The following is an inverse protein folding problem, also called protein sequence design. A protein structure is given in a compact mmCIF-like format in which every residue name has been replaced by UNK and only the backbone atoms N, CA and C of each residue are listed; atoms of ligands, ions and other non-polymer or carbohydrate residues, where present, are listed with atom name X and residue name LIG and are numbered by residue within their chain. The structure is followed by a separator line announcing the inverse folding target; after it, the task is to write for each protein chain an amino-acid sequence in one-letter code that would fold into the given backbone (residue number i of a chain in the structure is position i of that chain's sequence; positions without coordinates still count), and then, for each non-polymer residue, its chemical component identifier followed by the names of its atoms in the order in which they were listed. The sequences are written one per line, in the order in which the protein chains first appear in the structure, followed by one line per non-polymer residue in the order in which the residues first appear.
data_IF_035387439775
#
_entry.id   IF_035387439775
#
_cell.length_a   1.000
_cell.length_b   1.000
_cell.length_c   1.000
_cell.angle_alpha   90.00
_cell.angle_beta   90.00
_cell.angle_gamma   90.00
#
_symmetry.space_group_name_H-M   'P 1'
#
loop_
_entity.id
_entity.type
_entity.pdbx_description
1 polymer ?
#
# COMPACT_ATOMS: atom_id res chain seq x y z
N UNK A 1 -10.17 -36.79 10.37
CA UNK A 1 -9.73 -36.21 11.70
C UNK A 1 -10.30 -34.50 10.75
N UNK A 2 -10.89 -33.93 11.39
CA UNK A 2 -11.20 -32.91 11.15
C UNK A 2 -9.99 -31.66 11.79
N UNK A 3 -9.21 -31.32 11.50
CA UNK A 3 -7.78 -30.22 11.89
C UNK A 3 -8.93 -29.09 12.67
N UNK A 4 -8.92 -29.36 13.39
CA UNK A 4 -9.30 -28.14 14.91
C UNK A 4 -8.67 -26.81 14.10
N UNK A 5 -9.95 -25.45 13.47
CA UNK A 5 -9.64 -24.91 13.32
C UNK A 5 -8.44 -23.67 14.33
N UNK A 6 -7.08 -23.85 14.56
CA UNK A 6 -6.23 -23.13 15.24
C UNK A 6 -6.58 -21.19 15.07
N UNK A 7 -7.49 -20.85 15.92
CA UNK A 7 -7.18 -19.15 15.88
C UNK A 7 -6.56 -19.02 16.48
N UNK A 8 -5.02 -18.54 15.54
CA UNK A 8 -4.28 -17.90 15.69
C UNK A 8 -4.78 -16.06 16.31
N UNK A 9 -4.43 -15.80 16.86
CA UNK A 9 -4.85 -14.07 16.91
C UNK A 9 -3.45 -13.30 16.85
N UNK A 10 -3.92 -12.24 15.87
CA UNK A 10 -2.97 -11.43 15.37
C UNK A 10 -2.75 -10.13 17.10
N UNK A 11 -1.41 -9.92 17.02
CA UNK A 11 -1.26 -8.93 18.34
C UNK A 11 -1.20 -7.53 18.17
N UNK A 12 -2.16 -6.77 18.98
CA UNK A 12 -2.38 -5.48 18.62
C UNK A 12 -1.11 -4.37 18.11
N UNK A 13 -1.56 -3.52 16.79
CA UNK A 13 -0.28 -2.99 15.68
C UNK A 13 0.88 -2.16 17.14
N UNK A 14 1.51 -2.00 17.03
CA UNK A 14 2.36 -0.82 17.90
C UNK A 14 2.80 0.52 17.25
N UNK A 15 1.95 1.82 17.58
CA UNK A 15 1.81 2.98 16.57
C UNK A 15 1.68 4.05 17.79
N UNK A 16 2.69 4.34 18.14
CA UNK A 16 2.73 5.88 18.98
C UNK A 16 1.95 6.53 18.46
N UNK A 17 1.17 7.13 17.01
CA UNK A 17 0.86 7.82 16.35
C UNK A 17 -0.65 7.86 16.31
N UNK A 18 -1.46 8.91 17.00
CA UNK A 18 -2.75 8.93 17.10
C UNK A 18 -3.47 9.15 15.35
N UNK A 19 -3.91 8.35 15.04
CA UNK A 19 -4.59 8.64 13.03
C UNK A 19 -5.59 10.11 12.91
N UNK A 20 -5.04 10.71 11.69
CA UNK A 20 -5.72 11.92 12.17
C UNK A 20 -6.55 11.46 10.50
N UNK A 21 -7.67 12.44 10.07
CA UNK A 21 -8.23 12.24 8.81
C UNK A 21 -8.44 13.65 8.26
N UNK A 22 -8.39 13.83 6.61
CA UNK A 22 -8.95 15.30 6.58
C UNK A 22 -10.24 15.70 6.53
N UNK A 23 -11.06 17.15 6.47
CA UNK A 23 -12.13 17.00 6.48
C UNK A 23 -12.95 16.51 4.83
N UNK A 24 -12.18 16.85 3.75
CA UNK A 24 -12.14 16.12 2.70
C UNK A 24 -12.76 14.80 2.56
N UNK A 25 -12.92 14.29 3.69
CA UNK A 25 -13.02 12.29 3.27
C UNK A 25 -14.27 12.31 3.17
N UNK A 26 -15.12 13.23 3.63
CA UNK A 26 -16.44 12.95 3.62
C UNK A 26 -17.46 13.77 2.38
N UNK A 27 -16.83 14.75 1.44
CA UNK A 27 -17.02 14.85 0.36
C UNK A 27 -16.78 14.36 -0.63
N UNK A 28 -15.43 13.77 -0.46
CA UNK A 28 -14.58 12.54 -1.39
C UNK A 28 -15.44 11.81 -1.87
N UNK A 29 -16.04 10.91 -0.82
CA UNK A 29 -17.00 9.68 -0.89
C UNK A 29 -18.01 10.13 -1.45
N UNK A 30 -18.87 11.06 -1.54
CA UNK A 30 -19.90 11.74 -2.50
C UNK A 30 -19.33 11.48 -4.14
N UNK A 31 -17.98 12.23 -4.09
CA UNK A 31 -17.21 12.34 -5.35
C UNK A 31 -16.81 11.32 -6.14
N UNK A 32 -16.31 10.14 -5.19
CA UNK A 32 -15.94 8.88 -6.09
C UNK A 32 -16.83 7.83 -6.47
N UNK A 33 -18.04 8.08 -5.56
CA UNK A 33 -18.97 7.38 -5.78
C UNK A 33 -19.35 7.63 -7.52
N UNK A 34 -19.90 9.26 -7.43
CA UNK A 34 -20.45 9.70 -8.73
C UNK A 34 -19.38 9.47 -10.26
N UNK A 35 -18.03 9.39 -9.48
CA UNK A 35 -16.67 9.02 -10.55
C UNK A 35 -16.58 7.82 -10.97
N UNK A 36 -17.02 6.71 -10.32
CA UNK A 36 -17.05 5.25 -10.12
C UNK A 36 -18.16 5.26 -11.37
N UNK A 37 -19.81 5.43 -11.02
CA UNK A 37 -20.76 4.94 -12.07
C UNK A 37 -20.43 5.67 -13.02
N UNK A 38 -19.44 6.56 -13.36
CA UNK A 38 -19.07 6.62 -14.88
C UNK A 38 -17.86 5.87 -15.08
N UNK A 39 -17.02 5.72 -14.79
CA UNK A 39 -15.90 5.15 -15.29
C UNK A 39 -15.51 3.51 -15.23
N UNK A 40 -16.16 3.38 -14.17
CA UNK A 40 -16.15 1.76 -13.65
C UNK A 40 -17.61 0.95 -14.15
N UNK A 41 -18.65 1.54 -14.72
CA UNK A 41 -19.99 1.06 -14.71
C UNK A 41 -20.05 0.23 -15.49
N UNK A 42 -19.31 -0.29 -16.57
CA UNK A 42 -19.22 -1.64 -17.11
C UNK A 42 -18.19 -2.27 -17.15
N UNK A 43 -17.71 -2.56 -15.28
CA UNK A 43 -17.19 -3.56 -14.55
C UNK A 43 -18.60 -4.70 -14.33
N UNK A 44 -19.86 -3.89 -13.89
CA UNK A 44 -21.14 -4.89 -13.48
C UNK A 44 -21.26 -4.48 -11.98
N UNK A 45 -22.16 -4.64 -12.03
CA UNK A 45 -22.97 -3.89 -10.45
C UNK A 45 -22.20 -4.47 -9.27
N UNK A 46 -21.53 -6.27 -9.47
CA UNK A 46 -21.23 -7.05 -8.17
C UNK A 46 -19.37 -6.23 -7.82
N UNK A 47 -18.56 -6.08 -9.28
CA UNK A 47 -17.44 -5.47 -9.14
C UNK A 47 -17.60 -3.85 -8.60
N UNK A 48 -18.86 -2.96 -9.11
CA UNK A 48 -18.47 -1.59 -8.48
C UNK A 48 -19.00 -1.78 -7.09
N UNK A 49 -19.66 -2.46 -6.57
CA UNK A 49 -20.24 -2.93 -5.30
C UNK A 49 -19.28 -2.55 -4.21
N UNK A 50 -17.93 -3.99 -4.45
CA UNK A 50 -16.71 -4.42 -4.39
C UNK A 50 -15.86 -3.19 -4.20
N UNK A 51 -15.84 -2.37 -5.56
CA UNK A 51 -14.59 -1.24 -5.49
C UNK A 51 -15.47 -0.42 -4.48
N UNK A 52 -16.86 -0.11 -4.01
CA UNK A 52 -16.99 1.03 -2.83
C UNK A 52 -16.42 0.13 -1.67
N UNK A 53 -16.76 -1.07 -1.41
CA UNK A 53 -15.98 -1.49 -0.17
C UNK A 53 -14.80 -1.45 -0.04
N UNK A 54 -14.09 -0.96 -0.69
CA UNK A 54 -12.81 -0.74 -0.12
C UNK A 54 -12.45 0.66 0.54
N UNK A 55 -13.62 1.58 0.43
CA UNK A 55 -13.58 2.70 1.59
C UNK A 55 -11.93 3.43 1.22
N UNK A 56 -11.57 3.66 -0.03
CA UNK A 56 -10.61 4.85 -0.87
C UNK A 56 -10.46 5.95 -0.38
N UNK A 57 -11.38 6.45 -0.24
CA UNK A 57 -11.45 8.28 0.38
C UNK A 57 -11.44 7.92 1.83
N UNK A 58 -11.51 6.91 3.00
CA UNK A 58 -10.87 6.63 4.24
C UNK A 58 -9.55 6.68 4.35
N UNK A 59 -9.31 5.31 3.52
CA UNK A 59 -7.87 5.52 3.44
C UNK A 59 -7.03 6.85 3.29
N UNK A 60 -7.31 7.50 1.71
CA UNK A 60 -6.60 8.33 1.43
C UNK A 60 -6.61 9.80 2.17
N UNK A 61 -7.87 9.54 2.88
CA UNK A 61 -8.48 10.79 3.46
C UNK A 61 -7.02 10.66 5.12
N UNK A 62 -6.41 9.70 5.03
CA UNK A 62 -5.82 9.68 6.43
C UNK A 62 -4.72 9.50 6.12
N UNK A 63 -4.09 9.64 4.82
CA UNK A 63 -2.59 9.83 4.26
C UNK A 63 -2.27 10.94 4.11
N UNK A 64 -3.15 11.78 3.23
CA UNK A 64 -3.32 13.34 2.94
C UNK A 64 -3.68 13.98 4.33
N UNK A 65 -3.25 13.82 5.41
CA UNK A 65 -4.03 14.89 6.69
C UNK A 65 -4.49 16.66 6.43
N UNK A 66 -3.24 16.89 5.46
CA UNK A 66 -3.57 18.87 5.39
C UNK A 66 -4.68 18.77 4.25
N UNK A 67 -4.50 18.00 3.18
CA UNK A 67 -5.25 18.04 1.99
C UNK A 67 -5.16 19.28 1.67
N UNK A 68 -3.96 20.33 1.47
CA UNK A 68 -4.45 21.34 0.93
C UNK A 68 -4.55 22.00 -0.65
N UNK A 69 -4.79 20.47 -1.13
CA UNK A 69 -5.08 20.77 -2.68
C UNK A 69 -6.19 20.12 -2.67
N UNK A 70 -7.67 20.70 -3.02
CA UNK A 70 -8.50 19.72 -2.96
C UNK A 70 -9.03 18.53 -4.47
N UNK A 71 -8.41 19.42 -5.28
CA UNK A 71 -8.62 18.42 -6.91
C UNK A 71 -7.62 17.68 -6.83
N UNK A 72 -6.28 17.75 -6.23
CA UNK A 72 -4.97 16.62 -6.10
C UNK A 72 -5.79 15.72 -5.24
N UNK A 73 -6.40 15.90 -3.89
CA UNK A 73 -6.78 15.22 -3.12
C UNK A 73 -8.18 14.39 -3.71
N UNK A 74 -9.12 14.70 -4.67
CA UNK A 74 -10.17 13.94 -4.95
C UNK A 74 -9.39 12.78 -6.26
N UNK A 75 -8.07 13.28 -6.68
CA UNK A 75 -7.52 12.48 -8.01
C UNK A 75 -7.02 11.38 -7.75
N UNK A 76 -6.17 11.63 -6.03
CA UNK A 76 -5.88 10.43 -5.40
C UNK A 76 -6.40 9.67 -4.83
N UNK A 77 -8.19 9.67 -4.60
CA UNK A 77 -8.96 8.74 -4.56
C UNK A 77 -9.36 8.07 -5.15
N UNK A 78 -9.88 8.91 -6.39
CA UNK A 78 -9.83 8.05 -7.82
C UNK A 78 -9.12 7.52 -7.89
N UNK A 79 -7.50 7.14 -8.07
CA UNK A 79 -6.58 6.71 -8.42
C UNK A 79 -6.34 5.51 -7.56
N UNK A 80 -6.53 5.83 -6.00
CA UNK A 80 -6.79 4.47 -5.39
C UNK A 80 -7.96 3.62 -5.47
N UNK A 81 -9.07 4.02 -5.73
CA UNK A 81 -10.01 3.35 -6.27
C UNK A 81 -10.07 2.50 -7.73
N UNK A 82 -9.34 2.79 -8.70
CA UNK A 82 -8.85 2.36 -9.60
C UNK A 82 -7.71 1.43 -9.35
N UNK A 83 -6.54 1.48 -8.99
CA UNK A 83 -5.57 0.60 -8.21
C UNK A 83 -6.25 -0.53 -7.13
N UNK A 84 -7.27 -0.53 -6.25
CA UNK A 84 -7.71 -1.43 -5.56
C UNK A 84 -8.46 -2.17 -6.56
N UNK A 85 -9.47 -1.69 -7.37
CA UNK A 85 -10.06 -2.68 -8.51
C UNK A 85 -9.39 -3.30 -9.29
N UNK A 86 -8.68 -2.84 -9.96
CA UNK A 86 -7.52 -3.17 -10.69
C UNK A 86 -6.58 -4.55 -10.37
N UNK A 87 -5.94 -4.59 -9.17
CA UNK A 87 -5.43 -5.50 -7.98
C UNK A 87 -6.92 -6.60 -8.09
N UNK A 88 -7.67 -5.94 -7.57
CA UNK A 88 -8.72 -7.01 -7.14
C UNK A 88 -9.35 -7.84 -8.43
N UNK A 89 -9.35 -6.68 -9.56
CA UNK A 89 -9.49 -8.37 -10.69
C UNK A 89 -8.70 -9.05 -11.47
N UNK A 90 -7.46 -8.46 -11.24
CA UNK A 90 -6.10 -9.20 -11.31
C UNK A 90 -6.37 -10.52 -10.37
N UNK A 91 -7.07 -10.20 -9.25
CA UNK A 91 -6.95 -11.39 -8.28
C UNK A 91 -8.06 -12.49 -8.76
N UNK A 92 -9.54 -11.99 -8.85
CA UNK A 92 -10.48 -12.70 -9.15
C UNK A 92 -10.55 -13.54 -10.41
N UNK A 93 -9.12 -12.84 -11.34
CA UNK A 93 -8.54 -13.54 -12.76
C UNK A 93 -8.10 -14.81 -12.22
N UNK A 94 -7.10 -14.97 -11.28
CA UNK A 94 -6.17 -15.88 -10.47
C UNK A 94 -6.98 -17.33 -10.60
N UNK A 95 -8.46 -17.48 -10.55
CA UNK A 95 -9.14 -18.39 -10.31
C UNK A 95 -9.89 -19.17 -11.67
N UNK A 96 -9.28 -18.40 -13.03
CA UNK A 96 -8.97 -18.76 -14.31
C UNK A 96 -7.93 -19.74 -14.92
N UNK A 97 -8.21 -20.05 -16.43
CA UNK A 97 -6.93 -20.61 -17.18
C UNK A 97 -5.83 -19.74 -16.59
N UNK A 98 -4.73 -20.74 -15.67
CA UNK A 98 -3.46 -19.94 -15.61
C UNK A 98 -2.76 -19.83 -16.51
N UNK A 99 -2.49 -19.94 -17.92
CA UNK A 99 -2.01 -19.45 -19.13
C UNK A 99 -1.18 -17.84 -19.37
N UNK A 100 -2.35 -16.86 -19.26
CA UNK A 100 -2.36 -16.07 -19.55
C UNK A 100 -2.54 -14.32 -18.69
N UNK A 101 -2.50 -14.83 -17.28
CA UNK A 101 -2.39 -13.58 -16.48
C UNK A 101 -1.40 -12.60 -16.62
N UNK A 102 -0.41 -12.89 -16.49
CA UNK A 102 1.51 -12.21 -16.18
C UNK A 102 1.37 -11.41 -17.97
N UNK A 103 0.98 -12.16 -18.93
CA UNK A 103 0.77 -11.84 -20.66
C UNK A 103 -0.04 -10.11 -20.42
N UNK A 104 -1.59 -10.50 -19.84
CA UNK A 104 -2.68 -9.58 -20.03
C UNK A 104 -1.93 -8.21 -19.06
N UNK A 105 -1.75 -8.78 -18.14
CA UNK A 105 -0.95 -7.54 -16.78
C UNK A 105 -0.48 -6.90 -17.21
N UNK A 106 0.79 -7.15 -18.14
CA UNK A 106 2.01 -6.32 -19.05
C UNK A 106 1.36 -5.89 -20.31
N UNK A 107 0.94 -6.27 -21.03
CA UNK A 107 -0.16 -5.66 -21.96
C UNK A 107 -0.45 -4.10 -21.16
N UNK A 108 -1.58 -4.98 -20.44
CA UNK A 108 -2.49 -3.62 -19.95
C UNK A 108 -1.50 -2.55 -18.86
N UNK A 109 -0.68 -3.28 -17.88
CA UNK A 109 -0.23 -2.13 -17.37
C UNK A 109 1.03 -1.17 -18.12
N UNK A 110 1.75 -1.30 -19.37
CA UNK A 110 2.02 -0.93 -20.19
C UNK A 110 1.40 0.05 -21.01
N UNK A 111 0.09 -0.25 -21.23
CA UNK A 111 -1.11 0.65 -21.60
C UNK A 111 -1.07 1.77 -20.81
N UNK A 112 -1.69 1.03 -19.14
CA UNK A 112 -1.91 2.02 -18.21
C UNK A 112 -1.18 3.24 -18.02
N UNK A 113 0.51 2.43 -17.43
CA UNK A 113 1.57 3.70 -17.78
C UNK A 113 1.55 4.46 -18.58
N UNK A 114 1.37 4.37 -20.16
CA UNK A 114 1.61 5.03 -21.24
C UNK A 114 0.68 5.91 -21.22
N UNK A 115 -0.88 6.26 -20.62
CA UNK A 115 -1.87 6.63 -20.21
C UNK A 115 -1.51 8.16 -19.24
N UNK A 116 -0.79 7.59 -18.25
CA UNK A 116 0.03 8.23 -17.13
C UNK A 116 1.29 9.21 -17.45
N UNK A 117 2.28 8.61 -18.45
CA UNK A 117 2.90 9.37 -18.54
C UNK A 117 3.32 10.31 -19.86
N UNK A 118 1.93 10.54 -20.46
CA UNK A 118 2.21 11.41 -21.49
C UNK A 118 1.25 12.37 -21.65
N UNK A 119 1.86 13.73 -21.67
CA UNK A 119 0.39 14.72 -21.65
C UNK A 119 -0.47 15.00 -23.19
N UNK A 120 -1.45 14.48 -22.89
CA UNK A 120 -2.78 14.59 -24.09
C UNK A 120 -2.50 13.70 -25.08
N UNK A 121 -1.93 11.90 -24.44
CA UNK A 121 -1.87 10.77 -24.71
C UNK A 121 -3.89 10.85 -24.75
N UNK A 122 -4.07 10.36 -26.45
CA UNK A 122 -5.42 9.84 -26.62
C UNK A 122 -5.60 8.49 -27.32
N UNK A 123 -6.14 7.81 -25.79
CA UNK A 123 -6.51 6.39 -25.99
C UNK A 123 -7.22 6.17 -27.03
N UNK A 124 -6.80 4.95 -28.27
CA UNK A 124 -7.60 4.58 -29.25
C UNK A 124 -8.93 4.20 -29.13
N UNK A 125 -10.19 3.92 -29.52
CA UNK A 125 -10.85 3.77 -29.54
C UNK A 125 -11.39 2.45 -28.97
N UNK A 126 -12.12 1.93 -27.91
CA UNK A 126 -12.19 0.76 -27.45
C UNK A 126 -11.17 0.50 -26.34
N UNK A 127 -10.24 1.51 -25.69
CA UNK A 127 -9.05 1.46 -25.28
C UNK A 127 -10.07 0.85 -23.50
N UNK A 128 -9.67 -0.10 -22.50
CA UNK A 128 -9.86 -0.31 -21.76
C UNK A 128 -10.13 0.71 -20.48
N UNK A 129 -11.37 0.81 -20.02
CA UNK A 129 -11.72 1.58 -18.74
C UNK A 129 -10.66 1.76 -18.09
N UNK A 130 -10.02 1.25 -17.25
CA UNK A 130 -8.56 1.70 -16.19
C UNK A 130 -7.79 2.63 -17.11
N UNK A 131 -7.56 2.47 -17.64
CA UNK A 131 -5.99 2.80 -18.65
C UNK A 131 -7.22 4.26 -19.22
N UNK A 132 -8.14 4.68 -19.76
CA UNK A 132 -8.84 6.00 -20.00
C UNK A 132 -8.65 6.63 -18.84
N UNK A 133 -9.07 6.29 -17.55
CA UNK A 133 -9.35 6.38 -16.54
C UNK A 133 -8.14 6.63 -15.61
N UNK A 134 -6.78 6.23 -15.72
CA UNK A 134 -5.42 6.55 -15.65
C UNK A 134 -5.18 8.01 -16.25
N UNK A 135 -5.26 7.74 -17.38
CA UNK A 135 -5.09 9.20 -18.21
C UNK A 135 -5.78 10.50 -18.07
N UNK A 136 -7.06 10.05 -17.71
CA UNK A 136 -7.80 11.21 -17.25
C UNK A 136 -7.49 11.49 -16.02
N UNK A 137 -6.68 11.10 -14.71
CA UNK A 137 -6.66 11.17 -13.44
C UNK A 137 -5.22 12.16 -13.94
N UNK A 138 -4.56 11.57 -14.48
CA UNK A 138 -2.83 12.24 -14.94
C UNK A 138 -3.40 13.44 -15.80
N UNK A 139 -4.48 13.43 -16.37
CA UNK A 139 -4.50 14.90 -17.29
C UNK A 139 -5.21 15.99 -16.03
N UNK A 140 -5.70 15.26 -15.44
CA UNK A 140 -6.42 16.62 -13.88
C UNK A 140 -5.19 16.54 -13.13
N UNK A 141 -4.24 16.18 -12.47
CA UNK A 141 -2.87 16.02 -11.48
C UNK A 141 -2.43 16.99 -12.37
N UNK A 142 -1.70 17.18 -13.52
CA UNK A 142 -1.21 18.18 -13.98
C UNK A 142 -1.56 19.36 -14.33
N UNK A 143 -2.47 19.13 -14.28
CA UNK A 143 -3.13 20.89 -14.11
C UNK A 143 -3.02 21.62 -12.88
N UNK A 144 -2.91 20.94 -11.54
CA UNK A 144 -2.68 21.68 -9.98
C UNK A 144 -0.93 21.19 -9.65
N UNK A 145 -0.33 20.42 -10.18
CA UNK A 145 1.14 19.54 -9.69
C UNK A 145 2.25 20.23 -10.46
N UNK A 146 3.45 20.59 -10.16
CA UNK A 146 4.63 20.80 -10.90
C UNK A 146 4.89 19.62 -11.36
N UNK A 147 5.66 19.84 -12.78
CA UNK A 147 6.21 18.42 -13.60
C UNK A 147 7.12 18.17 -12.27
N UNK A 148 8.11 18.34 -11.88
CA UNK A 148 8.72 17.57 -11.06
C UNK A 148 8.00 16.33 -9.76
N UNK A 149 6.83 17.27 -9.59
CA UNK A 149 5.40 16.08 -8.80
C UNK A 149 5.71 14.99 -9.50
N UNK A 150 4.65 15.39 -10.97
CA UNK A 150 4.52 14.57 -11.35
C UNK A 150 5.38 13.10 -11.54
N UNK A 151 6.53 13.57 -11.87
CA UNK A 151 7.55 13.04 -12.44
C UNK A 151 7.73 11.68 -11.12
N UNK A 152 7.64 12.44 -10.01
CA UNK A 152 7.89 11.44 -8.87
C UNK A 152 6.44 10.66 -8.95
N UNK A 153 5.37 11.03 -8.63
CA UNK A 153 3.75 10.29 -9.20
C UNK A 153 4.54 8.94 -10.08
N UNK A 154 4.49 9.25 -11.40
CA UNK A 154 4.91 8.87 -12.76
C UNK A 154 6.09 7.59 -11.84
N UNK A 155 7.14 8.10 -11.84
CA UNK A 155 8.18 6.71 -11.23
C UNK A 155 7.80 5.93 -9.89
N UNK A 156 6.86 6.54 -9.29
CA UNK A 156 6.15 5.02 -7.89
C UNK A 156 5.07 4.21 -8.97
N UNK A 157 4.16 4.89 -9.83
CA UNK A 157 3.55 3.74 -10.06
C UNK A 157 4.21 2.65 -11.37
N UNK A 158 5.51 3.44 -11.99
CA UNK A 158 6.27 2.73 -12.50
C UNK A 158 7.02 1.31 -11.97
N UNK A 159 6.99 2.34 -10.18
CA UNK A 159 7.87 1.05 -9.64
C UNK A 159 6.81 -0.12 -9.03
N UNK A 160 5.79 0.35 -8.76
CA UNK A 160 4.63 -0.51 -8.39
C UNK A 160 4.24 -2.19 -9.52
N UNK A 161 4.69 -1.12 -11.32
CA UNK A 161 4.01 -1.92 -12.22
C UNK A 161 5.06 -2.77 -12.07
N UNK A 162 6.56 -2.50 -12.00
CA UNK A 162 7.61 -3.25 -11.99
C UNK A 162 7.60 -4.63 -10.52
N UNK A 163 6.67 -4.13 -9.81
CA UNK A 163 6.57 -5.02 -8.35
C UNK A 163 5.62 -6.04 -8.85
N UNK A 164 4.63 -5.65 -9.57
CA UNK A 164 3.58 -6.77 -9.57
C UNK A 164 3.82 -7.81 -10.73
N UNK A 165 4.36 -7.14 -11.61
CA UNK A 165 5.33 -8.02 -12.81
C UNK A 165 6.15 -9.73 -12.21
N UNK A 166 7.03 -9.05 -11.10
CA UNK A 166 7.97 -9.88 -10.64
C UNK A 166 7.01 -11.02 -9.70
N UNK A 167 5.66 -10.03 -8.50
CA UNK A 167 4.56 -11.26 -7.59
C UNK A 167 4.16 -12.31 -8.82
N UNK A 168 3.76 -11.56 -9.61
CA UNK A 168 2.88 -12.62 -10.52
C UNK A 168 3.95 -13.76 -11.09
N UNK A 169 5.19 -12.87 -11.39
CA UNK A 169 6.31 -13.77 -12.22
C UNK A 169 6.64 -15.67 -11.28
N UNK A 170 6.35 -14.75 -9.81
CA UNK A 170 6.72 -15.80 -8.73
C UNK A 170 5.52 -16.33 -8.81
N UNK A 171 4.46 -16.49 -8.71
CA UNK A 171 3.51 -17.41 -8.69
C UNK A 171 2.86 -17.89 -9.62
N UNK A 172 3.14 -17.18 -10.88
CA UNK A 172 3.12 -18.07 -11.62
C UNK A 172 3.99 -19.35 -12.09
N UNK A 173 5.15 -19.33 -11.34
CA UNK A 173 6.41 -20.45 -11.16
C UNK A 173 6.09 -21.26 -9.72
N UNK A 174 5.03 -20.67 -8.75
CA UNK A 174 4.79 -21.24 -7.67
C UNK A 174 6.31 -20.99 -6.80
N UNK A 175 6.90 -20.04 -6.67
CA UNK A 175 8.61 -19.66 -5.99
C UNK A 175 7.91 -19.17 -4.57
N UNK A 176 8.36 -18.85 -3.36
CA UNK A 176 8.23 -18.48 -2.12
C UNK A 176 9.41 -17.95 -2.41
N UNK A 177 9.85 -16.44 -2.56
CA UNK A 177 10.87 -15.66 -2.57
C UNK A 177 11.62 -15.64 -1.22
N UNK A 178 12.65 -15.61 -1.09
CA UNK A 178 13.57 -15.37 0.47
C UNK A 178 13.24 -14.06 0.61
N UNK A 179 12.82 -14.47 2.05
CA UNK A 179 13.03 -12.88 3.17
C UNK A 179 13.36 -11.80 2.68
N UNK A 180 14.60 -11.78 2.45
CA UNK A 180 15.02 -10.40 2.02
C UNK A 180 14.56 -9.91 0.55
N UNK A 181 14.64 -11.12 -0.31
CA UNK A 181 13.95 -10.35 -1.71
C UNK A 181 12.60 -9.93 -1.66
N UNK A 182 11.79 -10.39 -0.44
CA UNK A 182 10.13 -10.55 -0.68
C UNK A 182 9.94 -9.04 -0.06
N UNK A 183 10.70 -8.60 1.08
CA UNK A 183 10.91 -7.13 1.33
C UNK A 183 11.53 -5.90 0.23
N UNK A 184 12.08 -6.34 -0.47
CA UNK A 184 12.61 -5.33 -1.19
C UNK A 184 11.77 -5.04 -2.24
N UNK A 185 10.90 -6.36 -2.72
CA UNK A 185 9.80 -6.34 -3.95
C UNK A 185 8.24 -5.62 -2.88
N UNK A 186 8.03 -5.97 -1.96
CA UNK A 186 6.89 -5.39 -1.41
C UNK A 186 7.10 -3.74 -1.10
N UNK A 187 8.30 -3.52 -1.07
CA UNK A 187 8.39 -2.13 -1.35
C UNK A 187 7.65 -1.32 -2.79
N UNK A 188 7.62 -2.00 -3.71
CA UNK A 188 7.17 -1.94 -4.99
C UNK A 188 5.86 -2.09 -4.99
N UNK A 189 5.77 -3.29 -5.16
CA UNK A 189 4.69 -4.27 -5.22
C UNK A 189 2.97 -3.74 -4.68
N UNK A 190 3.84 -2.73 -3.03
CA UNK A 190 2.54 -1.97 -2.36
C UNK A 190 2.03 -1.07 -2.81
N UNK A 191 2.72 -0.56 -3.70
CA UNK A 191 2.21 0.89 -4.53
C UNK A 191 2.61 2.12 -3.56
N UNK A 192 3.48 1.97 -2.16
CA UNK A 192 3.75 3.31 -1.56
C UNK A 192 4.16 4.53 -1.47
N UNK A 193 5.33 3.70 -3.06
CA UNK A 193 5.86 5.33 -3.44
C UNK A 193 5.00 5.90 -4.21
N UNK A 194 4.12 5.75 -4.76
CA UNK A 194 2.68 6.80 -5.60
C UNK A 194 1.98 6.91 -4.61
N UNK A 195 1.63 6.39 -3.75
CA UNK A 195 0.99 6.30 -2.10
C UNK A 195 1.62 7.79 -1.57
N UNK A 196 3.41 7.95 -1.12
CA UNK A 196 3.66 8.85 -0.75
C UNK A 196 3.80 10.18 -1.46
N UNK A 197 3.68 9.69 -2.92
CA UNK A 197 3.78 10.84 -3.79
C UNK A 197 2.63 12.14 -4.06
N UNK A 198 1.70 10.96 -4.05
CA UNK A 198 0.18 12.05 -4.24
C UNK A 198 -0.35 12.38 -2.79
N UNK A 199 0.08 11.80 -1.67
CA UNK A 199 0.01 12.51 -0.55
C UNK A 199 0.40 13.73 -0.19
N UNK A 200 1.59 13.69 -0.72
CA UNK A 200 2.33 14.97 -0.63
C UNK A 200 2.23 15.98 -1.38
N UNK A 201 1.40 15.92 -2.68
CA UNK A 201 0.84 16.66 -3.77
C UNK A 201 -0.40 17.44 -3.21
N UNK A 202 -1.39 16.29 -2.74
CA UNK A 202 -2.58 16.68 -2.22
C UNK A 202 -2.57 18.05 -1.25
N UNK A 203 -1.23 17.42 -0.07
CA UNK A 203 -1.18 18.40 0.99
C UNK A 203 -0.34 19.43 0.25
N UNK A 204 0.03 19.88 -0.91
CA UNK A 204 0.79 21.08 -1.07
C UNK A 204 2.10 21.50 -0.96
N UNK A 205 2.56 19.97 -0.78
CA UNK A 205 4.25 19.78 -0.23
C UNK A 205 5.22 20.05 -1.59
N UNK A 206 6.21 21.14 -1.89
CA UNK A 206 6.87 20.82 -2.98
C UNK A 206 8.08 20.90 -2.45
N UNK A 207 8.73 19.50 -2.52
CA UNK A 207 10.00 19.23 -1.63
C UNK A 207 10.87 18.73 -2.78
N UNK A 208 12.37 19.40 -3.16
CA UNK A 208 12.95 18.99 -3.71
C UNK A 208 13.67 17.51 -4.27
N UNK A 209 13.79 17.18 -4.90
CA UNK A 209 14.14 16.03 -5.17
C UNK A 209 15.72 15.79 -5.19
N UNK A 210 16.64 16.37 -5.09
CA UNK A 210 17.64 16.05 -4.28
C UNK A 210 17.30 16.08 -2.60
N UNK A 211 16.43 16.68 -1.94
CA UNK A 211 16.42 16.18 -0.59
C UNK A 211 15.59 14.93 -0.20
N UNK A 212 14.34 14.79 -1.21
CA UNK A 212 13.85 13.75 -1.22
C UNK A 212 14.35 11.98 -1.66
N UNK A 213 14.95 11.96 -2.56
CA UNK A 213 16.68 11.72 -2.62
C UNK A 213 17.76 11.15 -1.52
N UNK A 214 17.89 12.28 -0.60
CA UNK A 214 18.69 12.19 0.40
C UNK A 214 18.81 10.78 1.36
N UNK A 215 19.64 9.89 1.27
CA UNK A 215 19.59 8.81 2.16
C UNK A 215 18.57 8.71 3.48
N UNK A 216 18.87 9.71 4.40
CA UNK A 216 17.81 9.46 5.79
C UNK A 216 16.28 9.74 5.11
N UNK A 217 15.91 10.44 4.26
CA UNK A 217 14.95 10.88 3.59
C UNK A 217 14.36 9.56 3.08
N UNK A 218 14.86 9.06 2.02
CA UNK A 218 14.81 7.66 1.52
C UNK A 218 14.18 6.96 2.38
N UNK A 219 15.36 6.48 3.37
CA UNK A 219 15.07 5.64 4.40
C UNK A 219 13.98 5.31 4.93
N UNK A 220 13.57 7.12 5.54
CA UNK A 220 12.48 6.85 6.47
C UNK A 220 10.99 7.12 5.30
N UNK A 221 11.02 7.25 4.06
CA UNK A 221 10.41 7.29 3.16
C UNK A 221 9.82 5.52 3.18
N UNK A 222 10.99 5.00 2.51
CA UNK A 222 10.89 3.04 2.22
C UNK A 222 10.32 2.82 3.95
N UNK A 223 10.86 3.11 5.07
CA UNK A 223 10.21 2.49 6.30
C UNK A 223 8.50 2.87 6.05
N UNK A 224 8.51 4.07 6.06
CA UNK A 224 6.76 3.90 5.89
C UNK A 224 6.33 3.30 4.67
N UNK A 225 6.76 2.27 3.77
CA UNK A 225 5.34 1.93 2.80
C UNK A 225 5.72 0.94 3.23
N UNK A 226 7.17 0.19 3.88
CA UNK A 226 6.78 -1.09 4.01
C UNK A 226 6.12 -1.57 5.57
N UNK A 227 6.58 -0.97 6.50
CA UNK A 227 6.03 -0.94 8.03
C UNK A 227 4.06 -1.12 6.84
N UNK A 228 3.57 -0.30 5.81
CA UNK A 228 2.14 -0.51 5.98
C UNK A 228 1.95 -1.03 5.14
N UNK A 229 2.85 -2.04 4.34
CA UNK A 229 2.62 -3.17 3.24
C UNK A 229 2.67 -4.41 4.58
N UNK A 230 3.53 -4.61 5.51
CA UNK A 230 3.36 -5.46 6.12
C UNK A 230 2.27 -5.26 6.89
N UNK A 231 1.75 -4.33 7.55
CA UNK A 231 0.68 -4.21 8.20
C UNK A 231 -0.52 -4.04 7.26
N UNK A 232 -0.75 -4.71 6.29
CA UNK A 232 -1.57 -5.13 4.88
C UNK A 232 -1.28 -6.82 4.61
N UNK A 233 -0.47 -7.08 4.63
CA UNK A 233 0.05 -8.37 5.19
C UNK A 233 -0.89 -8.60 5.88
N UNK A 234 -0.27 -9.13 7.13
CA UNK A 234 -1.06 -9.32 8.74
C UNK A 234 -2.33 -9.03 8.52
N UNK A 235 -3.59 -7.85 8.16
CA UNK A 235 -4.47 -7.94 7.99
C UNK A 235 -5.07 -8.63 6.76
N UNK A 236 -4.49 -8.76 6.06
CA UNK A 236 -5.07 -9.57 4.27
C UNK A 236 -4.91 -11.23 4.51
N UNK A 237 -3.70 -11.32 5.02
CA UNK A 237 -3.80 -12.87 5.37
C UNK A 237 -5.04 -13.96 6.16
N UNK A 238 -6.12 -12.72 6.67
CA UNK A 238 -7.35 -13.40 6.75
C UNK A 238 -8.14 -13.74 5.42
N UNK A 239 -7.90 -13.03 4.60
CA UNK A 239 -9.26 -13.12 3.58
C UNK A 239 -7.98 -14.35 2.36
N UNK A 240 -7.12 -14.81 2.52
CA UNK A 240 -6.51 -15.32 1.61
C UNK A 240 -6.45 -16.77 1.31
N UNK A 241 -7.79 -17.12 1.66
CA UNK A 241 -8.35 -18.85 1.73
C UNK A 241 -6.93 -20.09 1.14
N UNK A 242 -6.08 -19.97 0.59
CA UNK A 242 -5.17 -20.91 0.50
C UNK A 242 -3.83 -20.50 0.85
N UNK A 243 -3.53 -20.18 2.19
CA UNK A 243 -2.13 -19.99 3.20
C UNK A 243 -1.16 -20.54 2.60
N UNK A 244 -0.94 -21.30 1.78
CA UNK A 244 0.61 -22.70 1.43
C UNK A 244 1.04 -21.34 0.49
N UNK A 245 0.38 -20.63 -0.42
CA UNK A 245 0.69 -20.27 -1.96
C UNK A 245 0.77 -18.52 -1.96
N UNK A 246 0.12 -17.86 -0.71
CA UNK A 246 0.10 -16.41 -1.05
C UNK A 246 1.52 -16.13 -0.53
N UNK A 247 2.02 -14.74 -1.26
CA UNK A 247 2.72 -14.31 -1.16
C UNK A 247 3.14 -12.88 -0.30
N UNK A 248 2.84 -13.29 1.14
CA UNK A 248 2.76 -12.24 2.39
C UNK A 248 3.69 -12.91 3.26
N UNK A 249 4.02 -11.70 4.05
CA UNK A 249 5.37 -11.60 5.08
C UNK A 249 4.97 -13.26 5.87
N UNK A 250 3.99 -13.63 6.43
CA UNK A 250 3.77 -14.76 7.21
C UNK A 250 3.95 -15.87 6.38
N UNK A 251 3.75 -16.04 5.34
CA UNK A 251 3.78 -17.34 4.33
C UNK A 251 5.16 -17.02 4.37
N UNK A 252 5.59 -16.48 3.53
CA UNK A 252 7.45 -16.42 3.22
C UNK A 252 8.17 -16.33 4.65
N UNK A 253 7.61 -16.08 6.08
CA UNK A 253 8.56 -16.17 7.28
C UNK A 253 8.36 -17.82 7.75
N UNK A 254 7.24 -18.23 7.51
CA UNK A 254 6.83 -20.04 7.38
C UNK A 254 7.77 -20.63 6.56
N UNK A 255 7.69 -20.35 5.92
CA UNK A 255 8.24 -21.09 4.35
C UNK A 255 10.22 -21.23 4.52
N UNK A 256 10.61 -20.22 5.12
CA UNK A 256 11.76 -19.65 4.89
C UNK A 256 12.31 -20.77 6.54
N UNK A 257 11.87 -19.89 7.34
CA UNK A 257 12.38 -20.45 9.11
C UNK A 257 11.46 -21.99 9.65
N UNK A 258 10.53 -22.22 8.86
CA UNK A 258 9.74 -23.63 9.34
C UNK A 258 8.77 -23.26 10.05
N UNK A 259 8.81 -21.81 10.75
CA UNK A 259 7.43 -21.63 11.47
C UNK A 259 5.93 -22.00 11.70
N UNK A 260 4.91 -22.28 12.61
CA UNK A 260 3.58 -22.64 12.16
C UNK A 260 2.94 -21.05 11.84
N UNK A 261 2.42 -21.01 11.92
CA UNK A 261 1.27 -19.83 11.77
C UNK A 261 1.45 -19.38 13.16
N UNK A 262 1.38 -19.37 14.34
CA UNK A 262 1.52 -18.71 15.26
C UNK A 262 3.15 -17.89 15.38
N UNK A 263 4.21 -18.62 15.26
CA UNK A 263 5.45 -17.88 15.11
C UNK A 263 5.72 -17.15 14.22
N UNK A 264 5.00 -17.79 12.82
CA UNK A 264 5.24 -16.56 11.57
C UNK A 264 4.64 -15.36 11.93
N UNK A 265 3.17 -15.24 12.46
CA UNK A 265 2.84 -14.22 12.69
C UNK A 265 3.83 -13.30 13.92
N UNK A 266 4.18 -13.85 14.65
CA UNK A 266 4.96 -12.91 15.91
C UNK A 266 6.05 -12.97 14.89
N UNK A 267 6.88 -13.71 14.11
CA UNK A 267 7.91 -12.99 13.69
C UNK A 267 7.53 -12.07 12.58
N UNK A 268 6.29 -11.87 11.81
CA UNK A 268 6.28 -10.86 11.36
C UNK A 268 6.30 -9.07 12.27
N UNK A 269 5.42 -9.85 13.32
CA UNK A 269 5.03 -8.42 13.93
C UNK A 269 6.33 -8.27 14.46
N UNK A 270 7.23 -8.59 14.92
CA UNK A 270 8.71 -8.42 15.86
C UNK A 270 9.30 -7.34 14.41
N UNK A 271 9.04 -8.07 13.52
CA UNK A 271 10.14 -7.82 12.21
C UNK A 271 9.43 -6.01 12.03
N UNK A 272 8.18 -5.77 11.64
CA UNK A 272 7.52 -4.80 11.29
C UNK A 272 8.16 -3.70 12.97
N UNK A 273 7.62 -4.29 13.72
CA UNK A 273 7.91 -3.59 15.26
C UNK A 273 8.80 -2.80 15.51
N UNK A 274 10.05 -3.58 15.09
CA UNK A 274 11.48 -3.28 14.82
C UNK A 274 11.83 -1.88 13.81
N UNK A 275 10.64 -1.87 12.83
CA UNK A 275 10.91 -1.17 11.59
C UNK A 275 10.33 -0.02 11.83
N UNK A 276 9.70 0.15 12.70
CA UNK A 276 8.56 1.12 13.61
C UNK A 276 9.66 1.97 14.53
N UNK A 277 10.11 1.09 15.25
CA UNK A 277 11.00 1.65 16.31
C UNK A 277 11.94 2.97 15.52
N UNK A 278 12.53 2.51 14.58
CA UNK A 278 13.54 2.85 13.53
C UNK A 278 12.89 4.18 12.67
N UNK A 279 11.62 4.12 11.97
CA UNK A 279 10.38 5.27 11.83
C UNK A 279 11.12 6.20 12.59
N UNK A 280 10.28 5.88 14.08
CA UNK A 280 10.13 7.05 14.97
C UNK A 280 11.44 7.94 15.16
N UNK A 281 12.50 6.56 15.37
CA UNK A 281 13.83 7.71 15.50
C UNK A 281 14.38 8.53 14.42
N UNK A 282 14.17 8.17 13.09
CA UNK A 282 14.63 8.79 12.25
C UNK A 282 13.62 10.26 11.57
N UNK A 283 12.18 9.99 12.22
CA UNK A 283 11.33 10.90 11.82
C UNK A 283 11.58 12.25 12.90
N UNK A 284 12.08 11.99 14.55
CA UNK A 284 12.43 12.99 15.39
C UNK A 284 13.58 13.47 14.77
N UNK A 285 14.78 12.72 14.20
CA UNK A 285 16.25 12.85 13.87
C UNK A 285 15.54 14.76 12.22
N UNK A 286 14.73 13.99 12.02
CA UNK A 286 14.25 15.05 10.53
C UNK A 286 13.69 15.79 10.71
N UNK A 287 12.82 15.85 11.90
CA UNK A 287 12.11 16.74 12.59
C UNK A 287 13.13 17.90 13.20
N UNK A 288 13.68 18.09 13.76
CA UNK A 288 15.09 18.50 14.39
C UNK A 288 15.75 19.37 13.10
N UNK A 289 16.02 18.80 12.54
CA UNK A 289 16.95 18.68 11.29
C UNK A 289 16.59 19.44 10.08
N UNK A 290 15.26 19.22 9.63
CA UNK A 290 14.67 19.47 8.22
C UNK A 290 14.55 21.36 8.84
N UNK A 291 13.82 21.47 7.29
CA UNK A 291 13.25 22.57 7.01
C UNK A 291 11.45 22.29 7.44
N UNK A 292 10.43 23.49 7.31
CA UNK A 292 9.44 23.34 7.32
C UNK A 292 8.65 22.20 6.67
N UNK A 293 8.91 22.32 5.27
CA UNK A 293 8.28 21.62 4.29
C UNK A 293 9.08 20.08 4.61
N UNK A 294 10.31 19.72 4.52
CA UNK A 294 10.36 18.22 5.19
C UNK A 294 9.94 17.93 6.73
N UNK A 295 9.94 18.67 7.69
CA UNK A 295 9.06 18.57 8.81
C UNK A 295 7.82 17.93 8.51
N UNK A 296 6.94 18.57 7.62
CA UNK A 296 5.45 18.55 7.27
C UNK A 296 5.39 17.04 6.43
N UNK A 297 5.83 16.72 5.38
CA UNK A 297 6.27 16.01 4.86
C UNK A 297 6.75 14.06 5.68
N UNK A 298 7.64 14.91 6.58
CA UNK A 298 8.28 13.24 7.69
C UNK A 298 7.12 13.21 8.55
N UNK A 299 6.42 14.42 9.18
CA UNK A 299 5.24 13.92 10.10
C UNK A 299 3.79 13.41 9.54
N UNK A 300 3.29 13.75 8.18
CA UNK A 300 2.92 12.72 7.53
C UNK A 300 2.96 11.78 6.86
N UNK A 301 4.11 11.09 6.68
CA UNK A 301 4.85 9.65 6.62
C UNK A 301 4.18 8.84 7.64
N UNK A 302 4.04 9.59 8.71
CA UNK A 302 3.50 8.52 10.45
C UNK A 302 2.01 8.52 10.42
N UNK A 303 1.79 9.79 10.01
CA UNK A 303 -0.50 9.79 9.16
C UNK A 303 -0.49 8.89 8.21
N UNK A 304 0.23 8.38 7.16
CA UNK A 304 -0.09 7.31 6.33
C UNK A 304 -0.07 6.14 7.15
N UNK A 305 1.19 5.73 8.18
CA UNK A 305 1.53 4.32 9.12
C UNK A 305 -0.16 4.67 9.83
N UNK A 306 -0.28 5.20 10.52
CA UNK A 306 -1.33 5.12 11.50
C UNK A 306 -2.67 4.94 10.65
N UNK A 307 -3.30 5.63 9.63
CA UNK A 307 -4.23 5.88 8.72
C UNK A 307 -4.30 4.36 8.36
N UNK A 308 -3.07 3.45 7.80
CA UNK A 308 -3.65 2.55 6.53
C UNK A 308 -3.73 1.32 7.76
N UNK A 309 -3.49 1.24 9.36
CA UNK A 309 -3.69 0.38 10.24
C UNK A 309 -5.27 1.05 10.87
N UNK A 310 -5.73 2.18 11.07
CA UNK A 310 -6.94 2.65 11.17
C UNK A 310 -7.71 2.12 10.21
N UNK A 311 -7.59 2.39 8.71
CA UNK A 311 -8.72 2.36 7.40
C UNK A 311 -8.53 0.20 7.58
N UNK A 312 -7.51 -0.32 7.44
CA UNK A 312 -7.29 -1.66 7.66
C UNK A 312 -8.20 -2.25 8.51
N UNK A 313 -8.47 -1.61 10.02
CA UNK A 313 -9.03 -2.18 11.07
C UNK A 313 -10.71 -1.33 10.86
N UNK A 314 -11.37 -1.37 9.95
CA UNK A 314 -12.90 -0.68 9.61
C UNK A 314 -13.42 -1.65 8.64
N UNK A 315 -12.23 -0.97 7.69
CA UNK A 315 -12.99 -1.57 5.85
C UNK A 315 -13.67 -2.29 5.72
N UNK A 316 -14.74 -2.77 5.30
CA UNK A 316 -15.36 -3.96 4.79
C UNK A 316 -14.58 -5.20 4.30
N UNK A 317 -13.80 -4.30 3.35
CA UNK A 317 -12.82 -5.32 2.47
C UNK A 317 -12.09 -6.40 3.25
N UNK A 318 -11.90 -6.25 4.52
CA UNK A 318 -11.03 -7.11 5.69
C UNK A 318 -12.25 -7.70 6.61
N UNK A 319 -13.15 -7.50 6.65
CA UNK A 319 -14.51 -8.33 7.70
C UNK A 319 -15.02 -9.26 6.52
N UNK A 320 -14.69 -10.25 6.40
CA UNK A 320 -14.87 -11.54 6.04
C UNK A 320 -14.82 -12.74 7.21
N UNK A 321 -15.42 -12.59 8.01
CA UNK A 321 -16.20 -13.18 8.92
C UNK A 321 -16.67 -14.51 8.12
N UNK A 322 -17.53 -14.40 6.76
CA UNK A 322 -18.76 -14.97 6.35
C UNK A 322 -18.83 -15.79 6.01
N UNK A 323 -17.10 -16.53 5.34
CA UNK A 323 -16.93 -17.42 4.38
C UNK A 323 -15.59 -18.42 4.51
N UNK A 324 -15.29 -18.16 5.66
CA UNK A 324 -13.94 -18.88 6.01
C UNK A 324 -14.03 -20.79 6.62
N UNK A 325 -13.89 -21.05 5.64
CA UNK A 325 -13.32 -22.57 6.18
C UNK A 325 -11.44 -22.62 6.24
N UNK A 326 -11.18 -22.56 7.23
CA UNK A 326 -9.48 -22.56 7.79
C UNK A 326 -9.24 -21.58 9.07
N UNK A 327 -8.06 -22.23 9.34
CA UNK A 327 -7.71 -21.06 10.37
C UNK A 327 -7.95 -20.06 10.00
N UNK A 328 -8.11 -19.02 10.69
CA UNK A 328 -8.10 -17.48 10.23
C UNK A 328 -7.29 -16.68 11.70
N UNK A 329 -6.52 -15.46 11.23
CA UNK A 329 -6.32 -14.50 12.10
C UNK A 329 -7.53 -13.67 12.58
N UNK A 330 -7.99 -14.09 14.26
CA UNK A 330 -8.57 -12.91 14.61
C UNK A 330 -7.91 -11.91 15.62
N UNK A 331 -8.30 -10.36 15.73
CA UNK A 331 -8.03 -9.60 15.51
C UNK A 331 -7.91 -9.08 17.43
N UNK A 332 -6.78 -9.10 17.85
CA UNK A 332 -6.82 -8.43 19.56
C UNK A 332 -8.05 -7.19 19.57
N UNK A 333 -8.78 -7.73 21.12
CA UNK A 333 -9.89 -6.79 21.45
C UNK A 333 -9.30 -5.25 21.61
N UNK A 334 -8.17 -4.87 22.18
CA UNK A 334 -7.26 -4.01 21.98
C UNK A 334 -6.64 -3.59 20.39
N UNK A 335 -6.37 -3.01 19.38
CA UNK A 335 -6.01 -3.43 18.28
C UNK A 335 -4.51 -2.63 18.27
N UNK A 336 -4.54 -1.91 19.34
CA UNK A 336 -3.08 -0.79 19.37
C UNK A 336 -2.11 -1.19 20.62
N UNK A 337 -1.11 -0.77 20.39
CA UNK A 337 0.19 -0.81 22.19
C UNK A 337 0.98 0.39 21.80
N UNK A 338 1.12 0.72 22.74
CA UNK A 338 2.35 1.98 22.92
C UNK A 338 3.86 1.31 23.05
N UNK A 339 3.76 -0.26 23.03
CA UNK A 339 4.84 -0.87 23.16
C UNK A 339 5.72 -1.81 22.04
N UNK A 340 6.26 -1.94 21.29
CA UNK A 340 6.95 -2.67 20.32
C UNK A 340 7.42 -4.16 20.59
N UNK A 341 6.64 -4.77 20.32
CA UNK A 341 6.90 -7.08 20.62
C UNK A 341 8.56 -6.73 20.46
N UNK A 342 9.57 -6.09 19.69
CA UNK A 342 10.72 -6.75 19.74
C UNK A 342 11.53 -4.93 20.26
N UNK A 343 11.85 -4.40 21.29
CA UNK A 343 12.44 -3.20 21.32
C UNK A 343 13.90 -3.58 21.05
N UNK A 344 15.16 -4.24 20.08
CA UNK A 344 16.13 -3.94 19.89
C UNK A 344 16.39 -2.77 19.11
N UNK A 345 17.49 -2.20 19.24
CA UNK A 345 17.30 -1.24 18.37
C UNK A 345 18.64 -1.50 17.24
N UNK A 346 19.19 -2.97 17.34
CA UNK A 346 20.08 -3.16 15.97
C UNK A 346 19.71 -3.53 14.98
N UNK A 347 20.22 -3.06 13.46
CA UNK A 347 19.74 -3.41 12.18
C UNK A 347 18.93 -4.61 12.28
N UNK A 348 17.92 -4.74 11.49
CA UNK A 348 17.50 -6.22 10.63
C UNK A 348 18.50 -7.04 10.03
N UNK A 349 18.12 -8.43 10.30
CA UNK A 349 19.53 -8.97 9.04
C UNK A 349 18.97 -9.21 7.85
N UNK A 350 18.55 -8.16 7.09
CA UNK A 350 18.17 -8.26 5.47
C UNK A 350 18.71 -7.09 5.08
N UNK A 351 19.92 -7.83 4.03
CA UNK A 351 20.69 -6.66 3.43
C UNK A 351 20.05 -5.79 2.47
N UNK A 352 19.09 -5.51 2.58
CA UNK A 352 18.16 -4.77 1.73
C UNK A 352 17.40 -3.64 2.10
N UNK A 353 17.11 -3.95 3.32
CA UNK A 353 16.60 -2.96 4.37
C UNK A 353 18.00 -2.58 5.58
N UNK A 354 18.81 -3.10 5.94
CA UNK A 354 19.24 -2.88 7.10
C UNK A 354 20.07 -1.53 7.18
N UNK A 355 20.28 -1.05 5.77
CA UNK A 355 21.05 0.35 5.64
C UNK A 355 20.54 1.62 6.00
N UNK A 356 19.44 1.46 6.25
CA UNK A 356 18.05 2.76 6.86
C UNK A 356 18.83 2.62 8.19
N UNK A 357 19.23 1.71 8.96
CA UNK A 357 19.79 2.23 10.21
C UNK A 357 21.29 2.63 10.14
N UNK A 358 21.95 2.90 9.05
CA UNK A 358 23.33 3.85 9.09
C UNK A 358 22.77 5.11 8.97
N UNK A 359 21.35 5.58 8.77
CA UNK A 359 21.21 7.19 8.33
C UNK A 359 20.88 7.38 9.76
N UNK A 360 21.16 7.07 10.84
CA UNK A 360 20.84 7.53 12.22
C UNK A 360 22.18 8.43 12.49
N UNK A 361 21.80 9.97 12.93
CA UNK A 361 22.59 10.17 13.68
C UNK A 361 23.69 9.80 14.98
#
# INVERSE_FOLDING_TARGET
MTQDAVDVRLPPFYCPIAPAKTPLTESAEHHSKRWMERVLADLGGARLDWAHSSHAHEFFGRCATMACEPEVFYQGVYFHYLTFTFDDVCDAERHGEKGDKLVRFTDLANRFMRAIEIPGYRPPEGTDPFVAAAGDIAAELRRHVSPAQMGHFVDGVRSYVLGCVWHLTNEQQGIIPAVDDYLSVRLLECGGRFVVALAAMADGLDIPMERLQSSPVRAVTECTTLIAALDNDLVSHRKEGTYDQNQDIITVLRAHHGYDLADGVDAAVRLRDRMMSLFLRLQRQLVQTGDAALRTYVIELGQIISGNIEWSLHVPRYDLAADLSGPYLSLAPEPWTDRPSDPDPAPLPYPSVAWWWDQLD
#
